data_IF_065766292964
#
_entry.id   IF_065766292964
#
_cell.length_a   1.000
_cell.length_b   1.000
_cell.length_c   1.000
_cell.angle_alpha   90.00
_cell.angle_beta   90.00
_cell.angle_gamma   90.00
#
_symmetry.space_group_name_H-M   'P 1'
#
loop_
_entity.id
_entity.type
_entity.pdbx_description
1 polymer ?
#
# COMPACT_ATOMS: atom_id res chain seq x y z
N UNK A 1 70.39 15.24 25.43
CA UNK A 1 68.82 15.45 24.95
C UNK A 1 68.13 14.42 25.02
N UNK A 2 66.76 14.20 25.34
CA UNK A 2 65.87 13.14 25.11
C UNK A 2 64.19 13.83 25.22
N UNK A 3 63.61 14.49 24.32
CA UNK A 3 61.90 15.03 24.74
C UNK A 3 61.04 13.91 24.84
N UNK A 4 60.65 13.67 26.34
CA UNK A 4 59.02 12.91 25.78
C UNK A 4 58.28 13.56 25.81
N UNK A 5 57.53 12.79 24.75
CA UNK A 5 55.84 13.53 24.26
C UNK A 5 54.84 12.77 25.05
N UNK A 6 53.87 13.10 25.13
CA UNK A 6 52.60 12.51 25.58
C UNK A 6 51.38 13.06 25.11
N UNK A 7 51.13 11.29 24.43
CA UNK A 7 49.79 11.51 23.36
C UNK A 7 48.79 11.04 24.32
N UNK A 8 47.71 12.28 23.57
CA UNK A 8 46.63 12.63 24.57
C UNK A 8 45.20 11.39 23.37
N UNK A 9 44.90 10.28 23.44
CA UNK A 9 44.42 10.25 21.91
C UNK A 9 42.77 10.68 22.54
N UNK A 10 42.57 12.09 22.26
CA UNK A 10 40.76 11.98 22.55
C UNK A 10 40.08 11.33 21.42
N UNK A 11 39.27 10.34 21.36
CA UNK A 11 38.35 10.01 20.75
C UNK A 11 37.30 10.67 20.96
N UNK A 12 36.95 11.72 20.18
CA UNK A 12 35.02 12.03 19.64
C UNK A 12 34.47 10.91 19.45
N UNK A 13 33.57 10.21 20.01
CA UNK A 13 32.50 9.66 19.34
C UNK A 13 31.62 10.31 18.82
N UNK A 14 31.65 10.58 17.96
CA UNK A 14 30.43 11.43 16.97
C UNK A 14 29.03 10.48 17.06
N UNK A 15 28.32 10.86 17.80
CA UNK A 15 27.30 9.84 17.76
C UNK A 15 26.37 10.56 16.75
N UNK A 16 25.96 9.34 16.03
CA UNK A 16 25.23 9.47 14.89
C UNK A 16 23.93 9.36 15.47
N UNK A 17 23.03 10.49 15.92
CA UNK A 17 21.79 10.63 15.64
C UNK A 17 20.90 9.96 14.54
N UNK A 18 20.93 8.59 14.28
CA UNK A 18 19.56 8.16 14.01
C UNK A 18 18.50 8.69 14.03
N UNK A 19 17.62 9.67 13.48
CA UNK A 19 16.32 10.05 13.90
C UNK A 19 15.52 8.73 13.47
N UNK A 20 15.16 7.72 14.00
CA UNK A 20 14.02 6.97 13.57
C UNK A 20 12.67 7.54 13.20
N UNK A 21 12.84 7.62 12.09
CA UNK A 21 11.16 7.93 11.77
C UNK A 21 10.37 7.13 12.07
N UNK A 22 9.51 7.36 13.34
CA UNK A 22 8.65 6.27 13.03
C UNK A 22 7.44 6.15 11.77
N UNK A 23 7.72 5.17 10.80
CA UNK A 23 7.34 4.84 9.83
C UNK A 23 5.87 4.67 10.21
N UNK A 24 4.63 5.94 10.00
CA UNK A 24 3.23 5.73 10.22
C UNK A 24 2.94 4.52 9.76
N UNK A 25 2.38 3.74 11.23
CA UNK A 25 1.80 2.42 10.81
C UNK A 25 0.86 2.09 10.03
N UNK A 26 0.74 1.33 9.30
CA UNK A 26 -0.31 1.12 8.10
C UNK A 26 -1.58 1.30 8.86
N UNK A 27 -3.08 1.68 8.07
CA UNK A 27 -4.08 2.08 8.66
C UNK A 27 -4.90 0.46 8.15
N UNK A 28 -4.17 0.07 7.19
CA UNK A 28 -5.29 -1.25 6.95
C UNK A 28 -4.95 -2.56 8.15
N UNK A 29 -5.86 -3.22 8.08
CA UNK A 29 -5.47 -4.84 8.31
C UNK A 29 -5.05 -5.43 7.55
N UNK A 30 -4.43 -6.42 8.19
CA UNK A 30 -4.10 -7.42 6.82
C UNK A 30 -3.56 -7.38 5.73
N UNK A 31 -2.40 -6.25 5.62
CA UNK A 31 -2.69 -5.67 3.88
C UNK A 31 -1.79 -6.67 3.06
N UNK A 32 -1.18 -7.71 3.64
CA UNK A 32 -0.69 -8.40 2.61
C UNK A 32 -1.72 -10.09 2.90
N UNK A 33 -2.33 -9.96 3.10
CA UNK A 33 -3.75 -11.33 3.76
C UNK A 33 -3.00 -12.60 3.27
N UNK A 34 -1.70 -12.37 4.54
CA UNK A 34 -1.61 -13.59 4.87
C UNK A 34 -2.49 -14.04 6.32
N UNK A 35 -3.14 -13.00 6.54
CA UNK A 35 -4.33 -13.53 7.43
C UNK A 35 -5.56 -13.98 7.11
N UNK A 36 -5.57 -14.56 5.71
CA UNK A 36 -6.97 -14.73 5.09
C UNK A 36 -7.25 -13.31 4.61
N UNK A 37 -8.79 -13.64 4.24
CA UNK A 37 -9.22 -12.38 3.72
C UNK A 37 -9.66 -11.13 4.99
N UNK A 38 -8.91 -11.78 6.35
CA UNK A 38 -9.49 -10.65 7.59
C UNK A 38 -9.33 -9.74 7.62
N UNK A 39 -10.28 -8.57 7.51
CA UNK A 39 -10.54 -7.27 7.62
C UNK A 39 -10.90 -6.98 6.14
N UNK A 40 -10.99 -7.62 5.41
CA UNK A 40 -11.29 -7.27 3.82
C UNK A 40 -12.92 -8.07 3.96
N UNK A 41 -13.44 -7.18 2.56
CA UNK A 41 -15.00 -7.18 2.28
C UNK A 41 -14.60 -7.14 0.64
N UNK A 42 -15.56 -8.17 0.31
CA UNK A 42 -15.65 -8.45 -1.23
C UNK A 42 -17.08 -8.72 -1.66
N UNK A 43 -17.33 -8.23 -2.59
CA UNK A 43 -18.67 -8.87 -3.20
C UNK A 43 -19.12 -10.35 -4.16
N UNK A 44 -18.97 -11.09 -3.46
CA UNK A 44 -19.18 -12.51 -4.44
C UNK A 44 -18.23 -13.41 -4.25
N UNK A 45 -18.71 -14.35 -5.18
CA UNK A 45 -17.60 -15.80 -5.44
C UNK A 45 -16.13 -15.71 -6.17
N UNK A 46 -15.76 -14.02 -6.61
CA UNK A 46 -15.30 -13.94 -7.48
C UNK A 46 -13.79 -13.81 -7.02
N UNK A 47 -13.54 -13.61 -5.60
CA UNK A 47 -12.42 -13.11 -5.06
C UNK A 47 -11.87 -14.35 -4.01
N UNK A 48 -10.60 -14.46 -4.38
CA UNK A 48 -9.94 -15.89 -3.65
C UNK A 48 -8.59 -15.49 -2.87
N UNK A 49 -8.08 -15.71 -1.47
CA UNK A 49 -6.67 -15.86 -1.32
C UNK A 49 -5.73 -16.77 -1.76
N UNK A 50 -4.91 -16.58 -2.74
CA UNK A 50 -4.27 -16.82 -3.81
C UNK A 50 -2.56 -17.23 -3.25
N UNK A 51 -1.82 -18.55 -3.24
CA UNK A 51 -0.69 -18.87 -3.31
C UNK A 51 0.33 -18.25 -4.64
N UNK A 52 -0.80 -17.83 -4.89
CA UNK A 52 0.23 -17.74 -6.89
C UNK A 52 0.60 -16.66 -7.16
N UNK A 53 2.08 -16.65 -7.20
CA UNK A 53 2.97 -15.28 -7.49
C UNK A 53 2.49 -14.13 -6.37
N UNK A 54 2.63 -14.52 -5.21
CA UNK A 54 2.64 -13.26 -4.20
C UNK A 54 3.19 -12.27 -4.15
N UNK A 55 3.02 -11.02 -4.62
CA UNK A 55 4.00 -9.78 -4.40
C UNK A 55 4.78 -10.05 -2.80
N UNK A 56 4.62 -9.93 -1.75
CA UNK A 56 5.23 -10.49 -0.70
C UNK A 56 3.97 -11.64 0.06
N UNK A 57 5.32 -12.30 1.18
CA UNK A 57 4.93 -13.21 1.92
C UNK A 57 4.24 -14.40 0.85
N UNK A 58 3.35 -14.98 1.44
CA UNK A 58 3.06 -16.28 1.13
C UNK A 58 1.55 -16.14 0.23
N UNK A 59 1.13 -14.94 0.83
CA UNK A 59 -0.58 -14.74 -0.04
C UNK A 59 -0.46 -13.67 -0.69
N UNK A 60 -1.96 -13.84 -1.87
CA UNK A 60 -2.09 -12.61 -2.29
C UNK A 60 -3.87 -12.43 -2.14
N UNK A 61 -4.49 -11.33 -2.84
CA UNK A 61 -5.98 -11.36 -2.94
C UNK A 61 -6.37 -11.35 -4.57
N UNK A 62 -6.76 -12.72 -5.14
CA UNK A 62 -6.80 -12.66 -6.56
C UNK A 62 -8.45 -12.84 -7.03
N UNK A 63 -8.67 -11.84 -7.94
CA UNK A 63 -9.74 -11.60 -8.67
C UNK A 63 -10.06 -12.81 -10.01
N UNK A 64 -10.86 -13.68 -9.88
CA UNK A 64 -11.21 -14.59 -10.78
C UNK A 64 -12.40 -13.80 -11.37
N UNK A 65 -12.94 -12.88 -11.55
CA UNK A 65 -14.06 -12.48 -12.31
C UNK A 65 -14.17 -10.44 -11.67
N UNK A 66 -15.52 -10.02 -12.56
CA UNK A 66 -15.52 -8.73 -11.73
C UNK A 66 -15.93 -8.70 -10.69
N UNK A 67 -15.40 -7.75 -9.17
CA UNK A 67 -15.27 -7.81 -7.96
C UNK A 67 -14.49 -6.33 -7.46
N UNK A 68 -15.21 -6.44 -5.87
CA UNK A 68 -14.51 -5.30 -5.59
C UNK A 68 -13.74 -5.77 -4.02
N UNK A 69 -12.59 -5.18 -3.50
CA UNK A 69 -12.19 -5.55 -2.46
C UNK A 69 -11.78 -4.06 -1.55
N UNK A 70 -12.53 -4.55 -0.39
CA UNK A 70 -12.75 -2.92 0.28
C UNK A 70 -12.28 -3.12 1.96
N UNK A 71 -11.94 -1.76 2.62
CA UNK A 71 -12.14 -2.14 4.20
C UNK A 71 -12.70 -0.66 4.40
N UNK A 72 -13.68 -0.97 5.40
CA UNK A 72 -14.52 0.57 5.58
C UNK A 72 -14.17 0.70 7.31
N UNK A 73 -15.02 1.96 7.16
CA UNK A 73 -14.39 2.60 8.53
C UNK A 73 -13.01 3.13 8.91
N UNK A 74 -11.93 2.87 8.32
CA UNK A 74 -10.96 3.61 8.47
C UNK A 74 -10.56 4.68 8.77
N UNK A 75 -10.20 5.14 10.27
CA UNK A 75 -10.14 6.51 11.13
C UNK A 75 -9.24 7.21 10.24
N UNK A 76 -9.43 8.53 9.85
CA UNK A 76 -8.63 9.36 9.09
C UNK A 76 -8.61 10.81 9.69
N UNK A 77 -8.10 11.60 9.51
CA UNK A 77 -8.15 13.04 10.38
C UNK A 77 -8.67 13.80 9.19
N UNK A 78 -9.03 14.73 8.82
CA UNK A 78 -9.78 15.62 7.98
C UNK A 78 -8.66 16.57 7.84
N UNK A 79 -8.15 16.95 6.75
CA UNK A 79 -6.94 18.05 6.62
C UNK A 79 -5.83 17.39 6.32
N UNK A 80 -5.90 16.17 6.75
CA UNK A 80 -4.27 15.49 6.68
C UNK A 80 -4.19 14.45 5.45
N UNK A 81 -2.94 14.98 4.72
CA UNK A 81 -2.40 14.14 3.76
C UNK A 81 -2.59 12.56 4.01
N UNK A 82 -2.92 11.47 3.17
CA UNK A 82 -2.71 10.34 3.38
C UNK A 82 -2.09 9.70 1.97
N UNK A 83 -1.35 8.68 2.07
CA UNK A 83 -1.14 7.80 0.73
C UNK A 83 -2.18 6.26 0.80
N UNK A 84 -2.69 6.01 -0.40
CA UNK A 84 -3.26 4.64 -0.34
C UNK A 84 -2.69 3.90 -1.49
N UNK A 85 -1.71 3.06 -1.52
CA UNK A 85 -0.67 2.27 -2.16
C UNK A 85 -1.41 1.18 -2.23
N UNK A 86 -1.18 0.37 -3.92
CA UNK A 86 -1.50 -0.95 -3.93
C UNK A 86 -0.70 -1.64 -4.70
N UNK A 87 0.13 -2.84 -4.80
CA UNK A 87 0.63 -4.03 -5.32
C UNK A 87 -0.53 -4.44 -6.47
N UNK A 88 -0.28 -4.22 -7.59
CA UNK A 88 -1.38 -5.02 -8.54
C UNK A 88 -0.87 -6.04 -9.63
N UNK A 89 -1.25 -7.02 -10.15
CA UNK A 89 -0.64 -8.07 -10.93
C UNK A 89 -2.11 -8.05 -12.05
N UNK A 90 -1.77 -7.78 -13.33
CA UNK A 90 -3.20 -7.82 -14.24
C UNK A 90 -2.33 -9.53 -15.18
N UNK A 91 -2.72 -10.83 -14.85
CA UNK A 91 -2.79 -11.54 -15.73
C UNK A 91 -3.26 -11.78 -17.10
N UNK A 92 -4.36 -11.51 -17.03
CA UNK A 92 -5.71 -11.42 -17.63
C UNK A 92 -6.51 -10.63 -17.29
N UNK A 93 -6.99 -9.59 -18.90
CA UNK A 93 -8.52 -9.00 -18.86
C UNK A 93 -9.13 -9.15 -20.03
N UNK A 94 -10.60 -9.66 -19.63
CA UNK A 94 -11.53 -9.38 -20.81
C UNK A 94 -12.89 -8.72 -20.40
N UNK A 95 -13.28 -7.70 -21.19
CA UNK A 95 -13.97 -6.80 -20.66
C UNK A 95 -13.76 -5.42 -19.88
N UNK A 96 -14.23 -4.19 -20.19
CA UNK A 96 -13.33 -3.29 -19.38
C UNK A 96 -14.83 -2.82 -19.31
N UNK A 97 -15.74 -2.93 -18.48
CA UNK A 97 -17.29 -2.36 -18.23
C UNK A 97 -16.54 -1.56 -16.95
N UNK A 98 -17.05 0.24 -17.04
CA UNK A 98 -16.62 0.94 -16.84
C UNK A 98 -15.13 1.17 -16.35
N UNK A 99 -14.00 1.26 -17.30
CA UNK A 99 -12.66 1.81 -18.08
C UNK A 99 -11.50 0.61 -17.27
N UNK A 100 -12.22 -0.40 -16.22
CA UNK A 100 -10.86 -1.24 -16.33
C UNK A 100 -11.02 -1.21 -14.29
N UNK A 101 -9.17 -1.92 -13.71
CA UNK A 101 -9.15 -2.46 -12.82
C UNK A 101 -8.78 -0.42 -11.94
N UNK A 102 -9.11 -0.04 -10.72
CA UNK A 102 -8.72 1.18 -10.03
C UNK A 102 -8.69 1.25 -8.68
N UNK A 103 -7.92 1.70 -7.99
CA UNK A 103 -7.80 1.82 -6.73
C UNK A 103 -8.40 3.32 -6.06
N UNK A 104 -9.04 3.50 -4.85
CA UNK A 104 -9.67 4.58 -4.89
C UNK A 104 -10.11 4.68 -2.83
N UNK A 105 -9.94 5.62 -2.49
CA UNK A 105 -10.58 6.64 -1.52
C UNK A 105 -11.46 6.83 -1.33
N UNK A 106 -13.13 6.57 -0.76
CA UNK A 106 -14.17 6.73 -0.56
C UNK A 106 -14.42 7.41 1.07
N UNK A 107 -14.82 8.94 1.12
CA UNK A 107 -15.07 9.22 1.82
C UNK A 107 -16.89 8.75 2.81
N UNK A 108 -17.02 8.67 3.75
CA UNK A 108 -18.59 8.37 4.17
C UNK A 108 -19.30 8.68 3.75
N UNK A 109 -20.27 7.88 3.56
CA UNK A 109 -21.85 8.70 2.43
C UNK A 109 -21.20 8.88 0.86
N UNK A 110 -20.58 8.36 0.45
CA UNK A 110 -19.73 8.75 -1.04
C UNK A 110 -19.97 10.13 -1.13
N UNK A 111 -19.55 11.03 0.10
CA UNK A 111 -19.54 12.16 -0.39
C UNK A 111 -18.03 12.67 -1.59
N UNK A 112 -17.36 12.16 -1.20
CA UNK A 112 -16.14 12.39 -2.03
C UNK A 112 -15.45 11.18 -2.52
N UNK A 113 -14.78 10.99 -3.79
CA UNK A 113 -13.56 9.78 -4.05
C UNK A 113 -12.79 10.27 -5.05
N UNK A 114 -11.79 9.59 -4.05
CA UNK A 114 -9.96 9.76 -4.30
C UNK A 114 -9.83 8.65 -5.37
N UNK A 115 -9.69 8.83 -6.76
CA UNK A 115 -9.28 7.23 -7.38
C UNK A 115 -8.50 7.65 -8.26
N UNK A 116 -7.87 6.80 -8.75
CA UNK A 116 -6.60 6.67 -9.50
C UNK A 116 -7.64 6.58 -10.98
N UNK A 117 -6.05 6.46 -12.09
CA UNK A 117 -7.31 6.38 -13.75
C UNK A 117 -7.09 4.99 -13.50
N UNK A 118 -8.02 4.61 -14.54
CA UNK A 118 -8.10 3.02 -14.73
C UNK A 118 -6.76 2.02 -15.11
N UNK A 119 -6.57 1.05 -14.95
CA UNK A 119 -5.73 0.03 -15.03
C UNK A 119 -6.54 -0.74 -16.11
N UNK A 120 -5.51 -1.17 -16.85
CA UNK A 120 -6.09 -2.37 -18.27
C UNK A 120 -4.48 -2.85 -18.86
N UNK A 121 -4.42 -4.06 -19.53
CA UNK A 121 -3.42 -4.55 -20.17
C UNK A 121 -3.05 -3.47 -21.35
N UNK A 122 -3.88 -2.16 -21.77
CA UNK A 122 -2.99 -1.93 -22.37
C UNK A 122 -2.15 -0.33 -22.05
N UNK A 123 -2.23 0.01 -20.47
CA UNK A 123 -1.33 0.97 -20.02
C UNK A 123 -0.64 0.30 -18.74
N UNK A 124 -0.84 -1.13 -18.40
CA UNK A 124 -0.18 -1.77 -17.27
C UNK A 124 0.70 -2.78 -17.98
N UNK A 125 1.76 -3.24 -17.05
CA UNK A 125 2.56 -4.85 -17.55
C UNK A 125 1.87 -5.61 -17.43
N UNK A 126 1.32 -6.92 -18.33
CA UNK A 126 0.73 -8.24 -18.33
C UNK A 126 1.68 -8.89 -17.68
N UNK A 127 0.99 -9.82 -16.39
CA UNK A 127 2.24 -10.79 -15.93
C UNK A 127 3.45 -10.40 -14.90
N UNK A 128 3.43 -8.96 -14.49
CA UNK A 128 3.94 -8.38 -13.73
C UNK A 128 3.43 -7.25 -12.71
N UNK A 129 4.04 -7.27 -11.25
CA UNK A 129 3.93 -6.61 -10.29
C UNK A 129 3.77 -4.98 -10.74
N UNK A 130 3.08 -4.77 -10.39
CA UNK A 130 3.15 -2.99 -10.75
C UNK A 130 2.51 -2.10 -9.74
N UNK A 131 3.36 -0.94 -8.52
CA UNK A 131 2.93 -0.50 -7.75
C UNK A 131 2.10 0.76 -8.26
N UNK A 132 0.86 1.15 -7.57
CA UNK A 132 -0.12 2.01 -7.47
C UNK A 132 -0.21 3.28 -6.39
N UNK A 133 -0.17 4.41 -6.15
CA UNK A 133 -0.32 5.21 -5.53
C UNK A 133 -0.81 6.28 -5.35
N UNK A 134 -2.29 6.72 -5.05
CA UNK A 134 -3.01 8.20 -5.14
C UNK A 134 -2.61 8.68 -3.21
N UNK A 135 -2.48 10.16 -3.39
CA UNK A 135 -2.34 10.48 -2.28
C UNK A 135 -4.19 11.20 -2.10
N UNK A 136 -4.38 11.56 -0.92
CA UNK A 136 -5.73 12.04 -0.49
C UNK A 136 -5.65 13.21 0.49
N UNK A 137 -6.71 13.86 0.65
CA UNK A 137 -6.55 14.51 2.02
C UNK A 137 -8.18 14.74 2.06
N UNK A 138 -8.85 13.89 3.54
CA UNK A 138 -10.03 14.30 3.35
C UNK A 138 -10.12 15.01 4.27
N UNK A 139 -11.61 15.41 3.53
CA UNK A 139 -12.44 16.72 4.13
C UNK A 139 -13.30 16.30 5.35
N UNK A 140 -13.99 15.13 5.44
CA UNK A 140 -14.67 15.30 6.39
C UNK A 140 -13.70 13.64 6.99
N UNK A 141 -14.23 13.35 8.21
CA UNK A 141 -14.56 12.17 9.01
C UNK A 141 -15.59 11.23 8.73
#
# INVERSE_FOLDING_TARGET
MKKTLLVLAITLASSVFYTLRSQPANLLANPGFENEQTGWSGWGASLVISTENPQEGLNSARFTGNNTLEQTYIAVEPGTEYKLSFWVRINSMSGNDWGGIRIAAIEMYWSKTYASEFYTTANRPVGQWFNEIISFTPATT
#
